data_IF_141708893215
#
_entry.id   IF_141708893215
#
_cell.length_a   1.000
_cell.length_b   1.000
_cell.length_c   1.000
_cell.angle_alpha   90.00
_cell.angle_beta   90.00
_cell.angle_gamma   90.00
#
_symmetry.space_group_name_H-M   'P 1'
#
loop_
_entity.id
_entity.type
_entity.pdbx_description
1 polymer ?
#
# COMPACT_ATOMS: atom_id res chain seq x y z
N UNK A 1 10.70 -17.52 -6.38
CA UNK A 1 10.07 -17.11 -5.15
C UNK A 1 10.30 -15.38 -4.72
N UNK A 2 11.67 -14.92 -5.21
CA UNK A 2 11.91 -13.56 -5.50
C UNK A 2 11.15 -13.18 -5.83
N UNK A 3 10.87 -13.56 -7.28
CA UNK A 3 9.63 -12.74 -8.13
C UNK A 3 8.71 -12.00 -7.28
N UNK A 4 8.06 -12.83 -6.54
CA UNK A 4 6.54 -12.37 -5.67
C UNK A 4 7.44 -11.31 -4.22
N UNK A 5 8.73 -11.83 -3.25
CA UNK A 5 9.07 -11.11 -2.87
C UNK A 5 9.74 -9.47 -3.05
N UNK A 6 9.86 -9.58 -4.39
CA UNK A 6 9.91 -8.01 -5.09
C UNK A 6 9.45 -7.59 -5.66
N UNK A 7 8.12 -7.96 -5.72
CA UNK A 7 7.00 -7.11 -6.30
C UNK A 7 5.91 -6.81 -4.92
N UNK A 8 6.01 -7.67 -3.84
CA UNK A 8 5.56 -7.26 -2.78
C UNK A 8 6.37 -5.72 -2.00
N UNK A 9 7.70 -5.93 -2.52
CA UNK A 9 8.42 -5.03 -1.62
C UNK A 9 8.30 -3.74 -2.46
N UNK A 10 7.85 -3.53 -3.88
CA UNK A 10 8.04 -2.74 -4.90
C UNK A 10 6.61 -2.13 -4.01
N UNK A 11 5.31 -3.08 -4.45
CA UNK A 11 4.06 -2.51 -3.81
C UNK A 11 4.29 -1.62 -2.37
N UNK A 12 5.13 -2.01 -1.38
CA UNK A 12 4.97 -1.77 0.10
C UNK A 12 5.92 -0.31 0.06
N UNK A 13 6.67 -0.09 -0.83
CA UNK A 13 7.51 1.42 -1.22
C UNK A 13 6.75 2.35 -1.87
N UNK A 14 5.79 1.98 -2.87
CA UNK A 14 4.64 2.69 -3.25
C UNK A 14 3.75 3.65 -2.26
N UNK A 15 3.34 2.19 -1.08
CA UNK A 15 2.51 3.01 -0.39
C UNK A 15 3.54 3.71 0.93
N UNK A 16 4.55 3.23 1.10
CA UNK A 16 5.16 3.95 2.39
C UNK A 16 5.01 5.70 1.84
N UNK A 17 5.32 5.89 0.76
CA UNK A 17 5.79 7.25 0.65
C UNK A 17 3.88 8.13 0.86
N UNK A 18 3.37 7.20 0.42
CA UNK A 18 1.55 8.26 0.50
C UNK A 18 1.15 8.23 2.02
N UNK A 19 1.71 7.18 2.67
CA UNK A 19 1.07 7.12 4.43
C UNK A 19 2.23 7.94 4.88
N UNK A 20 3.50 7.98 4.77
CA UNK A 20 4.16 9.09 5.36
C UNK A 20 3.94 10.40 5.12
N UNK A 21 3.69 11.06 3.73
CA UNK A 21 2.82 12.34 3.36
C UNK A 21 1.57 12.54 3.85
N UNK A 22 0.62 11.64 4.33
CA UNK A 22 -0.54 11.87 4.96
C UNK A 22 -0.31 12.04 6.10
N UNK A 23 0.34 11.81 6.73
CA UNK A 23 1.05 11.88 8.37
C UNK A 23 1.69 13.24 8.42
N UNK A 24 2.07 13.26 7.36
CA UNK A 24 2.89 14.72 7.50
C UNK A 24 1.42 16.11 7.12
N UNK A 25 0.78 15.76 6.76
CA UNK A 25 -0.41 16.72 6.06
C UNK A 25 -1.16 17.08 7.47
N UNK A 26 -1.69 15.56 8.03
CA UNK A 26 -2.30 16.25 9.17
C UNK A 26 -1.53 16.81 10.53
N UNK A 27 -0.40 16.15 11.03
CA UNK A 27 0.79 16.69 11.63
C UNK A 27 0.66 18.38 10.93
N UNK A 28 1.00 18.93 10.41
CA UNK A 28 0.60 20.29 9.40
C UNK A 28 -0.30 20.96 9.46
N UNK A 29 -1.40 20.43 9.49
CA UNK A 29 -3.02 20.81 9.45
C UNK A 29 -3.11 21.18 8.71
N UNK A 30 -3.24 20.79 7.09
CA UNK A 30 -3.23 21.23 6.24
C UNK A 30 -4.48 20.06 5.22
N UNK A 31 -4.68 20.03 4.13
CA UNK A 31 -5.74 19.46 3.36
C UNK A 31 -4.98 18.16 3.23
N UNK A 32 -5.37 17.18 3.28
CA UNK A 32 -4.98 15.43 3.03
C UNK A 32 -5.29 15.31 1.34
N UNK A 33 -4.51 14.31 0.44
CA UNK A 33 -4.35 13.61 -0.40
C UNK A 33 -5.56 13.02 -0.52
N UNK A 34 -5.43 12.01 0.62
CA UNK A 34 -6.72 10.78 1.01
C UNK A 34 -7.11 11.56 2.59
N UNK A 35 -9.16 10.79 1.73
CA UNK A 35 -9.49 10.90 2.73
C UNK A 35 -9.16 9.76 4.24
N UNK A 36 -9.87 10.09 5.17
CA UNK A 36 -9.77 8.91 6.02
C UNK A 36 -9.90 7.38 5.72
N UNK A 37 -10.65 7.61 5.30
CA UNK A 37 -11.30 6.18 4.49
C UNK A 37 -10.09 5.64 3.50
N UNK A 38 -9.97 6.08 2.62
CA UNK A 38 -8.94 5.90 1.66
C UNK A 38 -7.72 5.65 2.45
N UNK A 39 -7.14 6.63 3.60
CA UNK A 39 -5.85 6.31 4.46
C UNK A 39 -6.17 5.20 4.88
N UNK A 40 -7.08 4.39 5.53
CA UNK A 40 -7.43 3.72 6.34
C UNK A 40 -7.41 2.28 5.21
N UNK A 41 -8.19 2.08 4.22
CA UNK A 41 -7.77 0.97 2.83
C UNK A 41 -6.35 0.93 2.44
N UNK A 42 -5.56 1.87 2.66
CA UNK A 42 -4.12 2.09 2.48
C UNK A 42 -3.66 1.24 3.36
N UNK A 43 -3.50 1.41 5.08
CA UNK A 43 -3.37 0.29 5.98
C UNK A 43 -3.52 -0.31 5.84
N UNK A 44 -4.36 -0.85 5.45
CA UNK A 44 -5.28 -2.89 5.38
C UNK A 44 -4.35 -3.24 4.19
N UNK A 45 -4.19 -2.58 3.37
CA UNK A 45 -3.32 -3.40 1.76
C UNK A 45 -1.99 -3.68 2.68
N UNK A 46 -0.96 -2.01 3.21
CA UNK A 46 0.05 -2.53 3.41
C UNK A 46 0.08 -3.78 4.29
N UNK A 47 -0.85 -4.07 5.33
CA UNK A 47 -0.93 -4.80 6.38
C UNK A 47 -0.89 -6.36 5.55
N UNK A 48 -2.01 -6.62 4.98
CA UNK A 48 -2.07 -7.71 3.61
C UNK A 48 -0.80 -8.07 3.12
N UNK A 49 0.10 -7.00 2.39
CA UNK A 49 0.70 -7.26 1.86
C UNK A 49 2.29 -7.75 2.60
N UNK A 50 2.25 -6.99 3.60
CA UNK A 50 3.08 -8.10 4.73
C UNK A 50 2.39 -9.50 5.78
N UNK A 51 1.49 -9.78 5.83
CA UNK A 51 1.02 -11.05 5.99
C UNK A 51 1.06 -12.27 4.57
N UNK A 52 1.01 -11.57 3.47
CA UNK A 52 0.65 -13.03 2.65
C UNK A 52 2.11 -13.87 2.56
N UNK A 53 3.01 -12.99 2.61
CA UNK A 53 4.59 -14.48 2.55
C UNK A 53 4.63 -15.06 3.92
N UNK A 54 4.24 -14.80 4.62
CA UNK A 54 3.76 -15.46 6.09
C UNK A 54 2.41 -16.61 6.00
N UNK A 55 1.70 -16.59 4.76
CA UNK A 55 0.12 -17.56 5.06
C UNK A 55 0.97 -18.53 4.13
N UNK A 56 -0.03 -19.63 3.83
CA UNK A 56 0.03 -20.65 3.40
C UNK A 56 -0.35 -20.36 1.55
N UNK A 57 -0.49 -19.56 1.11
CA UNK A 57 -0.51 -19.06 -0.01
C UNK A 57 0.32 -18.38 -0.79
N UNK A 58 0.85 -17.91 0.11
CA UNK A 58 2.15 -17.69 -0.74
C UNK A 58 3.76 -18.95 -1.88
N UNK A 59 4.01 -18.45 -2.73
CA UNK A 59 3.55 -17.77 -4.01
C UNK A 59 3.21 -17.41 -4.84
N UNK A 60 1.61 -18.42 -4.32
CA UNK A 60 0.93 -18.29 -5.54
C UNK A 60 0.65 -16.50 -6.11
N UNK A 61 0.59 -16.18 -7.28
CA UNK A 61 0.27 -14.88 -7.98
C UNK A 61 -1.17 -14.13 -7.71
N UNK A 62 -1.82 -15.44 -8.24
CA UNK A 62 -3.52 -15.46 -7.60
C UNK A 62 -4.07 -15.16 -6.17
N UNK A 63 -2.82 -14.92 -5.35
CA UNK A 63 -3.13 -14.49 -4.03
C UNK A 63 -2.92 -13.49 -3.67
N UNK A 64 -2.11 -12.95 -4.74
CA UNK A 64 -1.72 -11.24 -4.15
C UNK A 64 -2.50 -10.88 -3.20
N UNK A 65 -2.79 -9.61 -2.77
CA UNK A 65 -3.33 -8.84 -2.07
C UNK A 65 -4.16 -8.05 -3.46
N UNK A 66 -5.39 -7.81 -2.98
CA UNK A 66 -5.74 -6.66 -4.25
C UNK A 66 -5.51 -5.20 -3.44
N UNK A 67 -4.93 -4.59 -4.27
CA UNK A 67 -5.03 -2.81 -3.91
C UNK A 67 -5.80 -2.09 -4.08
N UNK A 68 -6.29 -1.24 -2.95
CA UNK A 68 -7.11 -0.05 -2.73
C UNK A 68 -7.31 0.54 -4.44
N UNK A 69 -8.45 0.78 -5.75
CA UNK A 69 -8.61 1.39 -6.25
C UNK A 69 -8.35 2.80 -6.37
N UNK A 70 -8.01 3.75 -5.73
CA UNK A 70 -7.16 4.98 -6.08
C UNK A 70 -6.08 4.51 -5.89
N UNK A 71 -4.90 3.83 -5.74
CA UNK A 71 -4.08 3.66 -5.64
C UNK A 71 -3.21 4.26 -6.84
N UNK A 72 -3.42 3.14 -8.31
CA UNK A 72 -2.68 3.43 -9.31
C UNK A 72 -2.58 4.72 -9.82
N UNK A 73 -3.98 5.67 -9.23
CA UNK A 73 -4.19 6.93 -9.80
C UNK A 73 -3.15 7.64 -9.07
N UNK A 74 -2.57 7.81 -7.99
CA UNK A 74 -1.61 8.48 -7.08
C UNK A 74 0.02 7.93 -7.43
N UNK A 75 -0.14 6.71 -7.57
CA UNK A 75 1.66 6.46 -8.18
C UNK A 75 2.03 6.62 -9.63
N UNK A 76 0.98 7.32 -10.52
CA UNK A 76 1.41 7.62 -11.76
C UNK A 76 1.18 9.12 -11.71
N UNK A 77 0.82 9.77 -11.06
CA UNK A 77 1.21 11.67 -10.59
C UNK A 77 2.16 12.41 -10.02
N UNK A 78 3.22 11.77 -9.76
CA UNK A 78 4.53 12.29 -8.94
C UNK A 78 5.55 11.03 -9.54
#
# INVERSE_FOLDING_TARGET
>A
MDIERSWRDAELVGCIWLRDRHRDQLELGVDTVLTAEQFTELLLYMQALRDWPQSGNFPASSKRPNGPVFLPNLKGEL
#
